data_IF_208558910273
#
_entry.id   IF_208558910273
#
_cell.length_a   1.000
_cell.length_b   1.000
_cell.length_c   1.000
_cell.angle_alpha   90.00
_cell.angle_beta   90.00
_cell.angle_gamma   90.00
#
_symmetry.space_group_name_H-M   'P 1'
#
loop_
_entity.id
_entity.type
_entity.pdbx_description
1 polymer ?
#
# COMPACT_ATOMS: atom_id res chain seq x y z
N UNK A 1 -48.17 4.14 17.63
CA UNK A 1 -47.28 4.56 16.23
C UNK A 1 -47.78 3.85 14.99
N UNK A 2 -48.72 4.37 13.76
CA UNK A 2 -48.46 3.77 13.03
C UNK A 2 -47.75 3.41 12.30
N UNK A 3 -47.95 2.02 11.26
CA UNK A 3 -46.50 1.46 10.05
C UNK A 3 -46.13 2.46 9.39
N UNK A 4 -47.20 3.34 9.04
CA UNK A 4 -47.10 4.65 8.14
C UNK A 4 -45.56 5.15 8.27
N UNK A 5 -45.80 5.54 10.15
CA UNK A 5 -44.83 6.74 10.04
C UNK A 5 -43.50 6.20 10.54
N UNK A 6 -43.15 4.52 10.92
CA UNK A 6 -41.66 3.74 10.91
C UNK A 6 -41.22 3.64 9.40
N UNK A 7 -42.22 3.28 8.33
CA UNK A 7 -41.34 3.46 7.38
C UNK A 7 -41.36 4.65 6.20
N UNK A 8 -41.91 5.99 7.01
CA UNK A 8 -41.11 7.49 6.36
C UNK A 8 -39.86 7.49 7.48
N UNK A 9 -39.28 7.32 8.23
CA UNK A 9 -38.36 7.32 9.10
C UNK A 9 -37.20 6.25 8.79
N UNK A 10 -37.52 5.19 8.28
CA UNK A 10 -36.66 3.86 8.00
C UNK A 10 -35.81 4.57 6.33
N UNK A 11 -37.37 5.14 6.00
CA UNK A 11 -36.79 5.48 4.65
C UNK A 11 -35.37 6.37 4.49
N UNK A 12 -36.06 7.97 5.31
CA UNK A 12 -35.32 9.06 5.35
C UNK A 12 -33.49 8.51 6.00
N UNK A 13 -33.63 7.38 7.30
CA UNK A 13 -32.29 7.07 7.43
C UNK A 13 -31.39 6.14 6.35
N UNK A 14 -32.24 5.59 5.52
CA UNK A 14 -31.44 4.90 4.16
C UNK A 14 -30.74 5.85 3.88
N UNK A 15 -31.24 7.11 2.88
CA UNK A 15 -31.09 8.42 2.23
C UNK A 15 -29.72 8.82 2.77
N UNK A 16 -29.90 9.46 4.59
CA UNK A 16 -28.88 9.96 5.30
C UNK A 16 -27.59 8.76 5.07
N UNK A 17 -28.19 7.82 4.95
CA UNK A 17 -26.88 7.26 5.66
C UNK A 17 -26.23 6.91 4.31
N UNK A 18 -26.69 6.71 2.70
CA UNK A 18 -26.16 6.48 1.48
C UNK A 18 -25.44 7.63 1.48
N UNK A 19 -25.77 8.91 1.38
CA UNK A 19 -25.15 9.97 1.30
C UNK A 19 -24.05 10.25 1.93
N UNK A 20 -24.13 10.10 3.73
CA UNK A 20 -22.89 10.29 4.53
C UNK A 20 -21.82 9.20 3.90
N UNK A 21 -21.70 8.27 3.73
CA UNK A 21 -20.84 7.09 3.19
C UNK A 21 -20.52 7.64 1.72
N UNK A 22 -20.75 8.07 0.89
CA UNK A 22 -20.27 8.60 -0.02
C UNK A 22 -19.77 10.06 -0.37
N UNK A 23 -19.94 10.99 0.97
CA UNK A 23 -19.13 12.13 1.16
C UNK A 23 -17.55 11.71 2.00
N UNK A 24 -18.00 10.91 2.71
CA UNK A 24 -16.90 10.13 3.57
C UNK A 24 -15.87 9.91 2.37
N UNK A 25 -16.21 9.54 1.55
CA UNK A 25 -15.19 8.53 0.10
C UNK A 25 -13.96 9.71 -0.34
N UNK A 26 -14.45 10.98 -0.26
CA UNK A 26 -13.86 12.07 -1.33
C UNK A 26 -13.17 12.82 -0.25
N UNK A 27 -13.32 13.15 1.33
CA UNK A 27 -12.99 14.20 2.14
C UNK A 27 -11.37 13.27 2.49
N UNK A 28 -10.35 13.97 1.95
CA UNK A 28 -9.04 13.68 2.50
C UNK A 28 -8.87 13.55 4.24
N UNK A 29 -9.22 12.58 4.36
CA UNK A 29 -8.78 12.53 5.93
C UNK A 29 -8.15 11.71 6.21
N UNK A 30 -6.56 11.62 6.55
CA UNK A 30 -5.48 11.35 6.27
C UNK A 30 -5.50 9.91 6.96
N UNK A 31 -5.83 8.73 6.97
CA UNK A 31 -5.48 7.90 7.38
C UNK A 31 -7.14 6.78 7.22
N UNK A 32 -7.95 7.17 6.81
CA UNK A 32 -9.56 7.21 6.38
C UNK A 32 -9.11 5.91 4.70
N UNK A 33 -8.49 4.72 4.70
CA UNK A 33 -8.55 4.40 3.67
C UNK A 33 -8.56 2.80 3.08
N UNK A 34 -9.65 2.56 2.58
CA UNK A 34 -10.16 1.05 2.45
C UNK A 34 -8.51 -0.10 2.29
N UNK A 35 -7.66 0.70 1.33
CA UNK A 35 -6.59 0.29 1.25
C UNK A 35 -5.44 0.45 2.03
N UNK A 36 -4.40 -0.31 2.56
CA UNK A 36 -3.17 0.45 2.93
C UNK A 36 -1.96 1.16 1.82
N UNK A 37 -1.60 2.14 2.16
CA UNK A 37 -0.81 2.95 1.41
C UNK A 37 0.37 2.13 0.91
N UNK A 38 0.47 1.58 -0.01
CA UNK A 38 2.16 0.77 -0.37
C UNK A 38 2.83 1.67 -0.83
N UNK A 39 3.60 2.24 0.63
CA UNK A 39 4.89 3.23 0.17
C UNK A 39 6.20 2.44 -0.15
N UNK A 40 6.29 2.67 -1.51
CA UNK A 40 7.76 2.25 -2.74
C UNK A 40 8.83 2.36 -1.80
N UNK A 41 9.36 2.45 -0.71
CA UNK A 41 10.75 2.66 -0.20
C UNK A 41 12.04 2.23 -0.48
N UNK A 42 12.81 2.89 -1.29
CA UNK A 42 14.01 2.30 -2.00
C UNK A 42 14.62 2.28 -0.91
N UNK A 43 15.59 1.32 -1.03
CA UNK A 43 16.83 0.97 -0.51
C UNK A 43 16.28 -0.12 0.87
N UNK A 44 14.86 -0.35 1.16
CA UNK A 44 14.81 -1.42 2.20
C UNK A 44 15.67 -2.84 2.04
N UNK A 45 15.98 -3.28 3.04
CA UNK A 45 17.29 -4.47 3.07
C UNK A 45 16.76 -5.81 1.75
N UNK A 46 15.40 -5.44 1.88
CA UNK A 46 14.63 -7.12 0.48
C UNK A 46 14.07 -6.42 -0.79
N UNK A 47 14.39 -4.99 -1.16
CA UNK A 47 14.44 -4.09 -2.40
C UNK A 47 15.30 -4.27 -3.00
N UNK A 48 14.89 -4.28 -4.50
CA UNK A 48 15.89 -4.17 -5.68
C UNK A 48 17.38 -3.66 -5.77
N UNK A 49 16.64 -2.46 -5.35
CA UNK A 49 17.73 -1.18 -5.13
C UNK A 49 18.06 -1.14 -3.52
N UNK A 50 18.80 -1.94 -2.97
CA UNK A 50 19.04 -1.83 -1.49
C UNK A 50 20.94 -2.04 -1.93
N UNK A 51 21.52 -0.59 -1.44
CA UNK A 51 22.90 -0.59 -1.64
C UNK A 51 23.48 -1.97 -1.06
N UNK A 52 23.15 -2.39 0.02
CA UNK A 52 23.84 -3.62 1.14
C UNK A 52 23.71 -4.81 0.08
N UNK A 53 22.53 -4.78 -0.70
CA UNK A 53 22.07 -6.09 -1.72
C UNK A 53 23.18 -5.95 -3.16
N UNK A 54 23.15 -5.01 -3.67
CA UNK A 54 24.30 -4.48 -4.42
C UNK A 54 25.71 -4.80 -4.02
N UNK A 55 25.74 -4.43 -3.21
CA UNK A 55 27.41 -4.69 -2.05
C UNK A 55 27.21 -6.42 -2.79
N UNK A 56 26.61 -7.01 -1.83
CA UNK A 56 26.70 -8.60 -2.00
C UNK A 56 26.64 -9.02 -3.42
N UNK A 57 26.00 -8.37 -4.23
CA UNK A 57 25.96 -9.60 -5.13
C UNK A 57 27.34 -8.83 -6.50
N UNK A 58 27.77 -7.66 -5.96
CA UNK A 58 28.86 -7.36 -6.67
C UNK A 58 29.98 -8.08 -6.39
N UNK A 59 30.37 -8.27 -4.69
CA UNK A 59 31.18 -9.05 -4.16
C UNK A 59 30.81 -10.30 -4.94
N UNK A 60 30.20 -11.09 -5.08
CA UNK A 60 29.75 -12.45 -5.09
C UNK A 60 30.49 -12.46 -6.80
N UNK A 61 29.89 -11.91 -7.88
CA UNK A 61 30.00 -11.97 -8.98
C UNK A 61 31.72 -11.64 -9.27
N UNK A 62 32.47 -10.61 -8.50
CA UNK A 62 33.93 -10.38 -8.44
C UNK A 62 34.49 -11.91 -7.68
N UNK A 63 33.98 -12.46 -7.25
CA UNK A 63 34.95 -13.46 -6.26
C UNK A 63 34.43 -14.50 -7.50
N UNK A 64 33.36 -14.82 -7.85
CA UNK A 64 33.08 -16.23 -9.38
C UNK A 64 33.89 -15.73 -10.63
N UNK A 65 34.31 -14.25 -10.53
CA UNK A 65 35.57 -13.96 -11.88
C UNK A 65 36.43 -14.33 -11.88
N UNK A 66 36.98 -14.12 -10.40
CA UNK A 66 38.29 -14.32 -9.71
C UNK A 66 38.50 -15.76 -10.18
N UNK A 67 37.72 -16.43 -9.89
CA UNK A 67 37.86 -17.79 -9.83
C UNK A 67 37.87 -18.56 -11.41
N UNK A 68 37.12 -18.02 -11.97
CA UNK A 68 37.07 -18.49 -13.63
C UNK A 68 38.57 -18.19 -14.49
N UNK A 69 39.01 -16.96 -13.66
CA UNK A 69 40.34 -16.32 -14.27
C UNK A 69 40.62 -15.79 -15.18
N UNK A 70 39.15 -14.95 -15.22
CA UNK A 70 38.73 -13.79 -16.31
C UNK A 70 39.07 -12.27 -15.34
N UNK A 71 39.19 -12.00 -14.04
CA UNK A 71 40.20 -11.05 -13.67
C UNK A 71 41.19 -11.61 -12.89
N UNK A 72 42.37 -10.64 -12.86
CA UNK A 72 43.56 -10.55 -11.82
C UNK A 72 42.47 -10.26 -10.61
N UNK A 73 42.40 -11.28 -9.55
CA UNK A 73 41.74 -10.84 -8.25
C UNK A 73 43.81 -11.42 -7.45
#
# INVERSE_FOLDING_TARGET
>A
MSVSSKLKIALVTGVVSSFLLEVGMELPIPGFSFVTSAEARVGRPLTPVSVAGVARRSARRTVRRCVAGVYVC
#
